data_IF_821742267606
#
_entry.id   IF_821742267606
#
_cell.length_a   1.000
_cell.length_b   1.000
_cell.length_c   1.000
_cell.angle_alpha   90.00
_cell.angle_beta   90.00
_cell.angle_gamma   90.00
#
_symmetry.space_group_name_H-M   'P 1'
#
loop_
_entity.id
_entity.type
_entity.pdbx_description
1 polymer ?
#
# COMPACT_ATOMS: atom_id res chain seq x y z
N UNK A 1 47.01 -34.55 -43.95
CA UNK A 1 46.02 -35.40 -42.36
C UNK A 1 45.86 -33.91 -41.79
N UNK A 2 45.19 -33.03 -41.50
CA UNK A 2 44.86 -31.74 -40.94
C UNK A 2 43.49 -31.35 -40.24
N UNK A 3 43.69 -31.34 -38.64
CA UNK A 3 42.99 -31.50 -37.92
C UNK A 3 42.79 -30.13 -37.49
N UNK A 4 41.36 -29.40 -38.06
CA UNK A 4 40.86 -28.32 -37.28
C UNK A 4 40.51 -28.42 -36.40
N UNK A 5 40.91 -27.66 -35.58
CA UNK A 5 39.97 -27.21 -33.62
C UNK A 5 38.51 -26.51 -34.07
N UNK A 6 37.59 -27.33 -33.42
CA UNK A 6 36.22 -27.10 -33.29
C UNK A 6 36.37 -26.02 -32.11
N UNK A 7 35.75 -24.64 -32.11
CA UNK A 7 36.04 -23.01 -31.39
C UNK A 7 34.51 -23.91 -31.07
N UNK A 8 34.92 -23.92 -29.58
CA UNK A 8 33.75 -24.20 -28.32
C UNK A 8 33.21 -22.19 -28.14
N UNK A 9 31.60 -22.14 -29.11
CA UNK A 9 31.04 -21.13 -28.62
C UNK A 9 30.20 -20.88 -27.37
N UNK A 10 30.97 -21.06 -26.12
CA UNK A 10 30.78 -20.93 -24.75
C UNK A 10 29.80 -19.77 -25.23
N UNK A 11 28.87 -19.60 -24.64
CA UNK A 11 27.45 -19.14 -24.31
C UNK A 11 27.97 -18.05 -23.49
N UNK A 12 28.24 -16.88 -23.99
CA UNK A 12 28.38 -15.54 -23.86
C UNK A 12 27.07 -14.68 -23.28
N UNK A 13 26.13 -15.49 -23.21
CA UNK A 13 24.71 -14.96 -22.54
C UNK A 13 24.39 -15.06 -21.27
N UNK A 14 25.68 -15.87 -20.43
CA UNK A 14 25.36 -16.00 -19.02
C UNK A 14 26.03 -14.59 -17.94
N UNK A 15 26.68 -13.87 -18.35
CA UNK A 15 28.06 -12.39 -17.76
C UNK A 15 27.27 -11.70 -17.77
N UNK A 16 25.74 -11.15 -18.63
CA UNK A 16 25.35 -9.90 -18.02
C UNK A 16 24.16 -9.99 -17.03
N UNK A 17 24.23 -9.64 -15.96
CA UNK A 17 22.80 -9.24 -15.40
C UNK A 17 21.85 -8.81 -15.62
N UNK A 18 20.58 -9.38 -16.23
CA UNK A 18 19.71 -8.46 -17.34
C UNK A 18 19.24 -7.04 -16.33
N UNK A 19 19.52 -6.22 -16.98
CA UNK A 19 19.35 -4.80 -15.14
C UNK A 19 18.29 -4.35 -15.76
N UNK A 20 17.27 -4.95 -15.10
CA UNK A 20 15.72 -4.63 -15.03
C UNK A 20 15.61 -3.33 -14.38
N UNK A 21 15.38 -2.44 -15.21
CA UNK A 21 14.87 -1.15 -14.32
C UNK A 21 13.94 -1.01 -13.12
N UNK A 22 14.30 -0.48 -12.16
CA UNK A 22 13.77 -0.89 -10.68
C UNK A 22 12.58 -0.69 -11.13
N UNK A 23 11.61 -1.57 -10.10
CA UNK A 23 10.18 -1.12 -9.89
C UNK A 23 9.58 0.17 -9.54
N UNK A 24 8.90 1.16 -9.94
CA UNK A 24 8.56 2.71 -9.60
C UNK A 24 7.39 1.78 -7.89
N UNK A 25 7.61 1.94 -7.17
CA UNK A 25 6.64 1.72 -6.21
C UNK A 25 6.44 2.82 -5.55
N UNK A 26 4.92 3.42 -5.80
CA UNK A 26 4.17 4.32 -5.06
C UNK A 26 3.32 3.93 -3.97
N UNK A 27 3.34 4.55 -2.96
CA UNK A 27 2.34 4.73 -1.58
C UNK A 27 1.39 6.32 -1.69
N UNK A 28 0.44 5.79 -1.56
CA UNK A 28 0.09 7.73 -1.79
C UNK A 28 -1.31 7.26 -1.00
N UNK A 29 -2.01 7.74 0.05
CA UNK A 29 -3.00 8.40 0.72
C UNK A 29 -2.85 9.11 2.23
N UNK A 30 -3.07 8.89 3.09
CA UNK A 30 -2.97 9.53 4.16
C UNK A 30 -1.55 9.57 4.86
N UNK A 31 -2.05 9.42 6.14
CA UNK A 31 -0.75 9.49 7.62
C UNK A 31 -0.43 8.34 7.59
N UNK A 32 -1.08 7.38 7.78
CA UNK A 32 -0.76 5.97 7.61
C UNK A 32 0.22 5.51 6.29
N UNK A 33 -0.34 5.99 5.36
CA UNK A 33 0.81 6.17 3.79
C UNK A 33 1.76 7.09 4.21
N UNK A 34 2.00 8.13 4.54
CA UNK A 34 2.97 9.28 4.84
C UNK A 34 3.62 8.43 6.18
N UNK A 35 3.43 7.59 7.10
CA UNK A 35 4.60 6.69 8.42
C UNK A 35 4.16 7.44 9.57
N UNK A 36 3.25 8.29 9.44
CA UNK A 36 2.86 8.89 11.56
C UNK A 36 3.19 8.12 12.50
N UNK A 37 3.99 8.21 13.22
CA UNK A 37 3.92 7.58 14.41
C UNK A 37 4.99 6.56 14.36
N UNK A 38 5.68 6.46 13.36
CA UNK A 38 6.67 5.98 13.11
C UNK A 38 7.83 6.17 14.01
N UNK A 39 8.70 5.79 14.63
CA UNK A 39 10.21 6.38 15.20
C UNK A 39 11.17 6.54 14.15
N UNK A 40 11.40 6.08 13.00
CA UNK A 40 12.45 6.19 12.33
C UNK A 40 11.69 6.02 10.83
N UNK A 41 12.57 6.55 9.59
CA UNK A 41 12.00 6.65 8.63
C UNK A 41 11.97 5.48 8.11
N UNK A 42 12.61 4.56 8.51
CA UNK A 42 13.09 2.88 7.42
C UNK A 42 11.70 2.33 8.24
N UNK A 43 11.12 2.40 9.28
CA UNK A 43 9.89 1.79 10.01
C UNK A 43 8.62 1.92 9.24
N UNK A 44 8.77 2.66 8.58
CA UNK A 44 7.21 3.73 7.86
C UNK A 44 6.74 2.17 6.48
N UNK A 45 5.39 2.21 6.63
CA UNK A 45 4.79 0.84 5.64
C UNK A 45 5.95 0.93 4.41
N UNK A 46 5.68 2.40 3.69
CA UNK A 46 6.41 2.08 2.59
C UNK A 46 8.01 1.54 2.15
N UNK A 47 8.93 1.89 3.16
CA UNK A 47 10.30 1.17 3.63
C UNK A 47 10.25 0.19 4.09
N UNK A 48 9.25 0.04 4.67
CA UNK A 48 9.11 -1.79 4.87
C UNK A 48 8.50 -2.84 4.17
N UNK A 49 7.73 -2.44 3.29
CA UNK A 49 7.61 -3.66 1.83
C UNK A 49 8.33 -3.19 0.55
N UNK A 50 9.02 -1.54 0.70
CA UNK A 50 10.01 -1.70 -0.38
C UNK A 50 11.27 -2.37 0.05
N UNK A 51 11.59 -2.60 0.92
CA UNK A 51 12.37 -3.79 2.00
C UNK A 51 12.39 -5.54 1.28
N UNK A 52 10.56 -5.73 1.44
CA UNK A 52 10.28 -7.21 1.44
C UNK A 52 10.31 -7.12 -0.54
N UNK A 53 10.06 -6.35 -1.19
CA UNK A 53 10.58 -6.30 -2.57
C UNK A 53 11.77 -6.31 -2.90
N UNK A 54 12.62 -5.83 -2.50
CA UNK A 54 14.23 -6.37 -2.62
C UNK A 54 14.23 -7.65 -1.76
N UNK A 55 14.24 -7.70 -1.11
CA UNK A 55 14.48 -9.64 -0.18
C UNK A 55 14.16 -10.13 -1.23
N UNK A 56 13.08 -9.99 -2.18
CA UNK A 56 12.45 -11.14 -3.20
C UNK A 56 13.20 -10.69 -4.85
N UNK A 57 14.09 -10.18 -4.75
CA UNK A 57 14.88 -9.47 -5.79
C UNK A 57 14.43 -8.91 -7.01
N UNK A 58 13.18 -7.96 -6.30
CA UNK A 58 13.03 -6.75 -7.34
C UNK A 58 13.37 -5.71 -6.77
N UNK A 59 14.43 -4.82 -7.52
CA UNK A 59 14.73 -3.77 -7.82
C UNK A 59 14.30 -2.88 -7.49
N UNK A 60 13.66 -1.88 -6.80
CA UNK A 60 12.99 -0.75 -5.73
C UNK A 60 13.17 0.53 -6.05
N UNK A 61 12.81 1.85 -6.66
CA UNK A 61 12.68 3.07 -6.61
C UNK A 61 11.30 3.18 -5.80
N UNK A 62 11.25 3.46 -4.20
CA UNK A 62 10.26 4.03 -3.59
C UNK A 62 9.91 4.91 -3.75
N UNK A 63 8.62 5.74 -3.86
CA UNK A 63 7.88 7.27 -3.59
C UNK A 63 6.72 7.36 -3.06
N UNK A 64 6.78 8.12 -2.02
CA UNK A 64 5.69 8.21 -1.11
C UNK A 64 5.15 9.80 -1.24
N UNK A 65 3.65 9.72 -1.49
CA UNK A 65 3.16 10.90 -2.06
C UNK A 65 1.86 10.97 -0.89
N UNK A 66 1.71 10.20 0.34
CA UNK A 66 1.13 10.35 1.31
C UNK A 66 1.28 11.51 2.48
N UNK A 67 -0.04 12.26 2.93
CA UNK A 67 -0.21 13.48 3.36
C UNK A 67 -1.26 13.01 4.38
N UNK A 68 -0.72 13.35 5.65
CA UNK A 68 -1.44 13.61 6.49
C UNK A 68 -2.43 14.18 6.93
N UNK A 69 -3.80 13.80 7.11
CA UNK A 69 -5.51 14.50 7.40
C UNK A 69 -5.79 14.52 5.87
N UNK A 70 -4.93 13.95 4.51
CA UNK A 70 -5.37 13.40 3.35
C UNK A 70 -6.58 12.58 3.31
N UNK A 71 -7.86 13.17 2.60
CA UNK A 71 -9.22 12.26 2.43
C UNK A 71 -8.83 11.67 0.84
N UNK A 72 -10.01 10.68 0.72
CA UNK A 72 -10.19 10.44 -0.70
C UNK A 72 -10.53 11.37 -1.67
N UNK A 73 -10.71 12.48 -1.93
CA UNK A 73 -10.30 13.67 -2.76
C UNK A 73 -9.18 14.37 -3.06
N UNK A 74 -8.09 13.65 -1.91
CA UNK A 74 -6.74 14.27 -2.11
C UNK A 74 -5.97 13.26 -3.32
N UNK A 75 -6.63 12.34 -3.13
CA UNK A 75 -6.21 11.41 -4.08
C UNK A 75 -5.73 11.99 -5.41
N UNK A 76 -6.39 12.67 -6.28
CA UNK A 76 -6.79 13.25 -7.24
C UNK A 76 -5.82 13.86 -7.36
N UNK A 77 -4.79 15.07 -6.87
CA UNK A 77 -3.85 15.17 -6.94
C UNK A 77 -2.68 14.77 -6.48
N UNK A 78 -2.78 14.04 -5.74
CA UNK A 78 -1.40 12.46 -5.29
C UNK A 78 -1.27 11.91 -6.71
N UNK A 79 -2.01 11.41 -7.47
CA UNK A 79 -2.04 10.49 -8.57
C UNK A 79 -1.76 11.18 -9.82
N UNK A 80 -1.89 12.59 -9.99
CA UNK A 80 -1.20 13.39 -11.11
C UNK A 80 0.10 13.69 -10.90
N UNK A 81 0.71 13.51 -9.37
CA UNK A 81 1.63 13.82 -9.41
C UNK A 81 2.59 12.34 -9.90
N UNK A 82 2.20 11.10 -8.61
CA UNK A 82 2.38 9.94 -9.04
C UNK A 82 2.67 9.57 -10.82
N UNK A 83 2.01 10.05 -11.49
CA UNK A 83 1.62 9.57 -12.69
C UNK A 83 2.88 10.35 -13.86
N UNK A 84 2.84 11.67 -13.26
CA UNK A 84 3.62 12.34 -14.57
C UNK A 84 5.39 11.96 -13.64
N UNK A 85 6.06 11.33 -12.32
CA UNK A 85 7.66 10.61 -12.57
C UNK A 85 7.21 8.80 -12.82
N UNK A 86 5.77 8.52 -13.13
CA UNK A 86 5.47 7.40 -13.39
C UNK A 86 5.30 6.40 -12.21
N UNK A 87 4.66 5.34 -12.37
CA UNK A 87 4.01 4.62 -11.33
C UNK A 87 4.01 2.69 -12.06
N UNK A 88 4.70 1.63 -11.41
CA UNK A 88 4.34 0.09 -11.89
C UNK A 88 3.58 -0.54 -11.03
N UNK A 89 3.69 -0.10 -9.78
CA UNK A 89 2.80 -0.58 -8.47
C UNK A 89 2.31 0.69 -7.59
N UNK A 90 1.26 0.55 -7.14
CA UNK A 90 0.74 1.68 -6.08
C UNK A 90 -0.12 0.65 -4.82
N UNK A 91 0.20 1.77 -3.76
CA UNK A 91 -0.13 1.29 -2.62
C UNK A 91 -0.91 2.24 -2.13
N UNK A 92 -2.06 2.05 -2.04
CA UNK A 92 -3.17 3.37 -1.71
C UNK A 92 -4.07 3.21 -0.01
N UNK A 93 -3.47 3.89 0.67
CA UNK A 93 -3.90 3.92 1.66
C UNK A 93 -4.61 5.22 2.63
N UNK A 94 -5.99 5.21 2.45
CA UNK A 94 -7.14 6.21 2.54
C UNK A 94 -8.27 5.64 3.39
N UNK A 95 -8.85 6.73 3.99
CA UNK A 95 -10.14 6.51 4.06
C UNK A 95 -10.19 6.96 5.81
N UNK A 96 -9.16 7.08 6.76
CA UNK A 96 -9.60 7.16 8.08
C UNK A 96 -10.32 8.66 8.26
N UNK A 97 -9.53 9.86 7.44
CA UNK A 97 -9.98 11.14 7.65
C UNK A 97 -11.16 11.40 6.85
N UNK A 98 -11.61 10.61 5.91
CA UNK A 98 -12.74 10.60 5.18
C UNK A 98 -14.15 10.20 6.60
N UNK A 99 -13.88 9.23 6.99
CA UNK A 99 -14.87 8.70 8.12
C UNK A 99 -14.90 9.63 9.32
N UNK A 100 -13.53 10.02 9.87
CA UNK A 100 -13.89 11.31 10.81
C UNK A 100 -14.10 12.22 10.48
N UNK A 101 -14.17 12.66 9.24
CA UNK A 101 -14.55 14.00 8.40
C UNK A 101 -16.10 13.51 8.06
N UNK A 102 -16.56 12.56 8.46
CA UNK A 102 -18.44 12.08 7.75
C UNK A 102 -18.60 12.42 6.64
N UNK A 103 -17.54 11.95 6.04
CA UNK A 103 -17.62 11.49 4.12
C UNK A 103 -18.69 10.63 4.22
N UNK A 104 -19.44 10.65 3.40
CA UNK A 104 -20.63 10.05 2.61
C UNK A 104 -19.59 8.63 2.46
N UNK A 105 -20.09 7.55 2.21
CA UNK A 105 -19.17 5.85 1.75
C UNK A 105 -19.15 6.53 0.16
N UNK A 106 -20.61 6.55 -0.18
CA UNK A 106 -20.23 6.97 -1.87
C UNK A 106 -19.64 7.96 -2.58
N UNK A 107 -19.57 8.61 -1.76
CA UNK A 107 -18.53 9.72 -2.37
C UNK A 107 -16.92 9.79 -2.26
N UNK A 108 -16.38 9.26 -1.27
CA UNK A 108 -14.98 8.59 -1.10
C UNK A 108 -14.67 7.67 -1.74
N UNK A 109 -15.74 6.75 -1.98
CA UNK A 109 -15.64 5.62 -2.89
C UNK A 109 -15.29 6.02 -4.38
N UNK A 110 -16.25 6.72 -4.81
CA UNK A 110 -15.76 7.31 -6.21
C UNK A 110 -14.97 8.07 -6.39
N UNK A 111 -14.16 8.86 -5.25
CA UNK A 111 -12.77 9.73 -5.53
C UNK A 111 -11.81 8.56 -5.16
N UNK A 112 -12.39 7.73 -4.58
CA UNK A 112 -11.11 6.57 -4.76
C UNK A 112 -11.48 5.64 -6.16
N UNK A 113 -11.91 5.13 -6.37
CA UNK A 113 -12.37 5.21 -7.78
C UNK A 113 -11.61 5.68 -9.12
N UNK A 114 -12.14 6.66 -8.67
CA UNK A 114 -11.29 7.56 -9.79
C UNK A 114 -10.23 7.69 -10.20
N UNK A 115 -9.36 7.50 -9.00
CA UNK A 115 -7.66 7.86 -8.79
C UNK A 115 -7.39 6.16 -9.23
N UNK A 116 -7.75 4.82 -9.21
CA UNK A 116 -7.72 3.45 -9.15
C UNK A 116 -7.74 3.53 -10.96
N UNK A 117 -8.86 3.73 -11.62
CA UNK A 117 -9.12 3.85 -12.70
C UNK A 117 -7.80 4.55 -13.43
N UNK A 118 -7.15 6.14 -13.34
CA UNK A 118 -6.55 6.61 -13.65
C UNK A 118 -4.77 5.61 -13.75
N UNK A 119 -4.40 5.45 -12.59
CA UNK A 119 -2.89 4.71 -12.68
C UNK A 119 -3.53 3.22 -13.06
N UNK A 120 -4.58 2.49 -13.39
CA UNK A 120 -4.41 0.97 -14.10
C UNK A 120 -4.50 1.31 -15.27
N UNK A 121 -5.39 2.77 -15.87
CA UNK A 121 -5.15 3.28 -16.89
C UNK A 121 -4.16 3.28 -17.68
N UNK A 122 -3.06 3.80 -16.56
CA UNK A 122 -0.98 3.97 -17.29
C UNK A 122 -0.62 2.91 -16.96
N UNK A 123 -1.62 1.68 -16.69
CA UNK A 123 -0.26 0.33 -16.17
C UNK A 123 -0.37 0.18 -15.33
N UNK A 124 -0.18 0.84 -14.55
CA UNK A 124 -0.10 0.48 -12.80
C UNK A 124 -0.92 -0.53 -12.53
N UNK A 125 -0.37 -1.75 -11.79
CA UNK A 125 -0.75 -2.50 -10.44
C UNK A 125 -1.37 -1.42 -9.24
N UNK A 126 -2.26 -1.64 -9.13
CA UNK A 126 -3.01 -0.64 -7.95
C UNK A 126 -3.18 -1.88 -6.55
N UNK A 127 -3.01 -1.43 -5.51
CA UNK A 127 -3.43 -2.59 -4.20
C UNK A 127 -4.42 -1.42 -3.31
N UNK A 128 -5.43 -1.20 -2.79
CA UNK A 128 -5.97 -0.67 -2.23
C UNK A 128 -6.39 -1.33 -0.66
N UNK A 129 -5.84 -0.34 0.26
CA UNK A 129 -6.02 -0.97 1.54
C UNK A 129 -7.25 0.05 2.05
N UNK A 130 -8.44 -1.43 2.51
CA UNK A 130 -9.53 -0.25 2.78
C UNK A 130 -9.35 0.33 4.03
N UNK A 131 -10.16 1.36 4.35
CA UNK A 131 -9.86 2.17 5.50
C UNK A 131 -10.04 1.04 6.82
N UNK A 132 -9.36 1.04 8.00
CA UNK A 132 -8.99 0.70 9.29
C UNK A 132 -10.51 0.63 10.09
N UNK A 133 -10.95 -0.22 11.00
CA UNK A 133 -11.60 -0.45 11.48
C UNK A 133 -11.09 1.46 13.01
N UNK A 134 -11.96 2.22 13.11
CA UNK A 134 -11.36 2.91 14.33
C UNK A 134 -12.21 3.01 15.64
N UNK A 135 -13.39 1.80 15.39
CA UNK A 135 -13.28 1.66 16.78
C UNK A 135 -12.84 0.70 17.88
N UNK A 136 -11.47 0.35 17.14
CA UNK A 136 -10.56 -0.09 18.03
C UNK A 136 -9.49 0.33 18.54
N UNK A 137 -10.05 2.39 18.18
CA UNK A 137 -8.40 2.88 18.40
C UNK A 137 -9.19 3.81 19.96
N UNK A 138 -7.98 3.81 20.73
CA UNK A 138 -7.86 3.94 22.08
C UNK A 138 -8.77 5.47 22.40
N UNK A 139 -8.59 6.51 21.69
CA UNK A 139 -9.53 7.80 21.35
C UNK A 139 -10.81 7.08 21.25
N UNK A 140 -11.77 6.54 21.10
CA UNK A 140 -12.64 6.81 20.63
C UNK A 140 -13.87 6.06 21.72
N UNK A 141 -14.49 6.36 22.69
CA UNK A 141 -15.04 6.32 23.84
C UNK A 141 -15.68 4.94 23.86
N UNK A 142 -15.82 4.03 24.97
CA UNK A 142 -15.97 2.83 24.59
C UNK A 142 -17.74 2.70 24.42
N UNK A 143 -18.92 3.79 24.59
CA UNK A 143 -20.26 3.52 24.08
C UNK A 143 -20.35 3.41 22.61
N UNK A 144 -19.18 4.35 22.05
CA UNK A 144 -19.49 4.55 19.96
C UNK A 144 -18.38 3.81 19.15
N UNK A 145 -17.93 2.50 20.30
CA UNK A 145 -16.76 2.22 19.62
C UNK A 145 -17.76 0.74 18.65
N UNK A 146 -18.43 0.24 18.34
CA UNK A 146 -19.50 -0.34 18.07
C UNK A 146 -19.86 0.36 16.97
N UNK A 147 -20.63 1.61 17.20
CA UNK A 147 -20.92 2.13 15.83
C UNK A 147 -19.92 2.65 15.22
N UNK A 148 -18.85 3.31 15.80
CA UNK A 148 -17.10 3.59 14.50
C UNK A 148 -17.28 2.27 13.93
N UNK A 149 -16.88 0.92 14.64
CA UNK A 149 -16.85 0.16 14.06
C UNK A 149 -17.74 -0.18 12.82
N UNK A 150 -18.87 -0.38 12.78
CA UNK A 150 -19.94 -0.68 11.99
C UNK A 150 -19.67 0.60 10.71
N UNK A 151 -19.65 2.12 11.08
CA UNK A 151 -19.42 2.97 9.97
C UNK A 151 -18.17 2.49 9.24
N UNK A 152 -16.74 2.30 9.97
CA UNK A 152 -15.66 1.87 9.53
C UNK A 152 -15.79 0.67 8.13
N UNK A 153 -16.83 -0.45 8.41
CA UNK A 153 -17.20 -1.48 8.04
C UNK A 153 -17.61 -1.23 6.37
N UNK A 154 -18.77 0.05 6.73
CA UNK A 154 -19.51 0.02 5.68
C UNK A 154 -19.09 1.10 4.78
N UNK A 155 -17.71 1.66 5.15
CA UNK A 155 -16.58 2.84 4.70
C UNK A 155 -15.97 1.91 3.45
N UNK A 156 -15.12 0.70 4.27
CA UNK A 156 -14.51 -0.35 3.98
C UNK A 156 -14.73 -1.00 2.74
N UNK A 157 -16.23 -1.77 2.91
CA UNK A 157 -17.28 -1.87 1.89
C UNK A 157 -17.19 -1.53 0.44
N UNK A 158 -17.84 -0.17 0.79
CA UNK A 158 -17.97 0.55 -0.33
C UNK A 158 -16.47 1.19 -1.23
N UNK A 159 -15.19 1.10 -0.73
CA UNK A 159 -13.79 1.07 -1.21
C UNK A 159 -13.60 -0.27 -1.77
N UNK A 160 -14.15 -1.41 -1.01
CA UNK A 160 -13.61 -2.43 -1.64
C UNK A 160 -13.69 -2.56 -2.90
N UNK A 161 -15.73 -2.66 -3.15
CA UNK A 161 -15.91 -2.12 -3.91
C UNK A 161 -15.77 -1.42 -5.06
N UNK A 162 -15.24 0.19 -4.58
CA UNK A 162 -14.78 0.57 -5.73
C UNK A 162 -13.58 0.51 -6.76
N UNK A 163 -12.82 -0.39 -5.61
CA UNK A 163 -11.42 -0.46 -6.18
C UNK A 163 -11.16 -1.80 -6.72
N UNK A 164 -12.27 -2.75 -6.76
CA UNK A 164 -12.49 -3.65 -7.41
C UNK A 164 -13.10 -3.48 -8.99
N UNK A 165 -14.00 -2.39 -9.10
CA UNK A 165 -14.95 -2.25 -10.25
C UNK A 165 -14.01 -1.34 -10.91
N UNK A 166 -12.67 -0.64 -10.49
CA UNK A 166 -11.56 -0.06 -11.28
C UNK A 166 -10.45 -0.77 -11.85
N UNK A 167 -10.93 -1.78 -11.14
CA UNK A 167 -9.56 -3.20 -12.06
C UNK A 167 -8.28 -2.59 -11.01
N UNK A 168 -8.52 -2.42 -9.91
CA UNK A 168 -7.39 -2.89 -8.50
C UNK A 168 -7.67 -4.07 -7.79
N UNK A 169 -6.21 -4.23 -7.18
CA UNK A 169 -6.43 -5.09 -6.01
C UNK A 169 -6.44 -4.67 -4.59
N UNK A 170 -7.35 -5.40 -3.44
CA UNK A 170 -7.46 -4.70 -2.08
C UNK A 170 -7.26 -6.14 -1.42
N UNK A 171 -6.07 -5.44 -1.06
CA UNK A 171 -5.18 -6.22 0.68
C UNK A 171 -6.06 -5.86 1.66
N UNK A 172 -6.61 -6.66 2.20
CA UNK A 172 -7.40 -6.89 3.49
C UNK A 172 -6.35 -7.47 4.90
N UNK A 173 -6.01 -6.55 5.61
CA UNK A 173 -5.17 -6.85 6.64
C UNK A 173 -5.63 -7.70 7.61
N UNK A 174 -7.29 -8.03 7.78
CA UNK A 174 -8.05 -9.45 7.90
C UNK A 174 -8.14 -9.11 9.26
N UNK A 175 -9.18 -9.45 10.25
CA UNK A 175 -10.00 -9.42 11.45
C UNK A 175 -8.58 -9.52 12.63
N UNK A 176 -7.47 -10.72 12.11
CA UNK A 176 -6.24 -10.63 12.93
C UNK A 176 -5.29 -9.88 13.15
N UNK A 177 -5.31 -8.74 12.07
CA UNK A 177 -4.46 -7.44 12.78
C UNK A 177 -5.47 -6.66 13.79
N UNK A 178 -6.65 -6.57 13.35
CA UNK A 178 -7.11 -5.52 14.30
C UNK A 178 -7.25 -6.33 15.75
N UNK A 179 -7.46 -7.62 15.60
CA UNK A 179 -7.15 -8.28 16.91
C UNK A 179 -6.19 -7.90 17.89
N UNK A 180 -4.98 -7.91 17.34
CA UNK A 180 -4.25 -8.01 17.20
C UNK A 180 -3.13 -6.45 17.87
N UNK A 181 -3.93 -5.41 17.45
CA UNK A 181 -3.77 -3.92 17.73
C UNK A 181 -4.78 -3.89 18.90
N UNK A 182 -6.23 -4.74 18.56
CA UNK A 182 -6.92 -4.66 20.14
C UNK A 182 -6.15 -4.98 21.21
N UNK A 183 -5.30 -5.64 21.51
CA UNK A 183 -4.29 -6.61 22.42
C UNK A 183 -3.42 -5.78 23.03
N UNK A 184 -2.32 -5.24 21.93
CA UNK A 184 -1.18 -4.98 22.36
C UNK A 184 -1.29 -3.18 21.94
N UNK A 185 -1.30 -2.19 23.19
CA UNK A 185 -1.34 -1.12 22.87
C UNK A 185 0.37 -0.54 22.51
N UNK A 186 1.28 -1.16 22.54
CA UNK A 186 2.43 -0.87 21.79
C UNK A 186 2.67 -0.90 20.54
N UNK A 187 1.80 -1.13 19.81
CA UNK A 187 1.32 -1.49 18.48
C UNK A 187 1.35 -0.05 18.00
N UNK A 188 0.18 0.99 18.48
CA UNK A 188 -0.04 2.72 18.56
C UNK A 188 1.59 3.24 19.31
N UNK A 189 1.34 4.25 18.17
CA UNK A 189 2.49 5.29 19.24
C UNK A 189 2.06 6.09 19.94
N UNK A 190 2.56 7.08 20.65
CA UNK A 190 2.15 7.86 21.87
C UNK A 190 1.01 8.86 21.53
N UNK A 191 0.53 8.69 20.39
CA UNK A 191 -0.94 9.62 20.05
C UNK A 191 -1.97 8.15 20.50
N UNK A 192 -1.72 7.07 20.54
CA UNK A 192 -2.72 6.11 20.99
C UNK A 192 -3.85 6.29 19.36
N UNK A 193 -3.16 6.68 18.21
CA UNK A 193 -4.18 6.91 16.90
C UNK A 193 -3.60 6.16 15.89
N UNK A 194 -1.82 6.85 15.63
CA UNK A 194 -0.99 6.11 14.66
C UNK A 194 -0.27 4.76 14.96
N UNK A 195 -0.30 3.85 13.99
CA UNK A 195 0.98 3.10 14.60
C UNK A 195 2.03 3.53 15.04
N UNK A 196 2.41 2.53 15.64
CA UNK A 196 3.86 2.59 16.01
C UNK A 196 4.97 2.01 15.06
N UNK A 197 6.44 2.25 15.40
CA UNK A 197 7.46 1.56 14.23
C UNK A 197 6.96 -0.21 14.56
N UNK A 198 6.12 -0.90 15.68
CA UNK A 198 6.33 -1.91 15.90
C UNK A 198 4.53 -2.52 15.12
N UNK A 199 4.11 -1.91 15.55
CA UNK A 199 3.04 -1.39 14.58
C UNK A 199 2.43 -1.40 12.66
N UNK A 200 3.45 -0.37 12.24
CA UNK A 200 3.70 -0.47 10.90
C UNK A 200 4.61 -2.04 10.24
N UNK A 201 5.36 -2.71 11.22
CA UNK A 201 6.13 -4.03 11.37
C UNK A 201 4.98 -5.19 10.95
N UNK A 202 3.77 -5.10 11.48
CA UNK A 202 2.61 -5.98 11.73
C UNK A 202 1.60 -5.71 10.51
N UNK A 203 1.56 -4.31 10.21
CA UNK A 203 0.81 -3.93 8.89
C UNK A 203 1.81 -4.55 7.67
N UNK A 204 2.85 -4.49 7.79
CA UNK A 204 3.49 -4.83 7.08
C UNK A 204 3.90 -5.91 6.04
N UNK A 205 3.62 -6.38 7.50
CA UNK A 205 4.03 -8.06 7.53
C UNK A 205 2.65 -8.64 6.68
N UNK A 206 1.21 -8.49 6.98
CA UNK A 206 -0.02 -8.52 6.26
C UNK A 206 0.05 -8.17 5.14
N UNK A 207 0.58 -7.44 4.66
CA UNK A 207 0.59 -6.54 3.08
C UNK A 207 1.42 -6.98 2.40
N UNK A 208 2.84 -7.30 3.00
CA UNK A 208 3.76 -7.99 2.12
C UNK A 208 2.97 -9.11 1.00
N UNK A 209 2.45 -9.80 1.13
CA UNK A 209 1.73 -11.36 0.76
C UNK A 209 0.98 -10.54 -0.89
N UNK A 210 0.53 -9.21 -0.92
CA UNK A 210 -0.42 -9.19 -2.13
C UNK A 210 0.56 -7.78 -2.68
N UNK A 211 1.24 -7.53 -2.04
CA UNK A 211 2.68 -6.28 -2.78
C UNK A 211 3.88 -7.30 -3.79
N UNK A 212 3.91 -8.45 -2.73
CA UNK A 212 4.88 -9.48 -3.79
C UNK A 212 3.87 -10.18 -5.16
N UNK A 213 2.52 -10.26 -5.00
CA UNK A 213 1.97 -11.41 -5.78
C UNK A 213 2.13 -10.08 -6.25
N UNK A 214 1.76 -9.00 -6.85
CA UNK A 214 1.51 -7.37 -7.83
C UNK A 214 2.83 -7.73 -8.67
N UNK A 215 4.15 -7.34 -7.84
CA UNK A 215 4.93 -7.12 -8.63
C UNK A 215 5.55 -8.69 -9.47
N UNK A 216 5.29 -9.68 -8.86
CA UNK A 216 5.58 -11.01 -9.81
C UNK A 216 4.84 -10.63 -11.00
N UNK A 217 3.50 -10.31 -11.30
CA UNK A 217 3.01 -9.85 -12.39
C UNK A 217 3.82 -9.23 -13.28
N UNK A 218 4.06 -7.85 -12.87
CA UNK A 218 4.91 -6.87 -13.51
C UNK A 218 6.22 -7.42 -14.24
N UNK A 219 6.79 -8.46 -13.96
CA UNK A 219 8.10 -8.80 -14.44
C UNK A 219 7.70 -10.32 -15.47
N UNK A 220 6.69 -10.70 -15.69
CA UNK A 220 6.09 -12.20 -16.44
C UNK A 220 5.83 -11.13 -17.84
#
# INVERSE_FOLDING_TARGET
MTSSPTGNNGDLATLYPVMTSPLRFCVLGDSLAAGVGSSREDDTLGRRLARRLRDAGHPVHLRNFGVPGARSADLERQVGVALGEGVDLALIVIGANDLAGFVAPAVGARQLQDAVTRLVRAGARVIVVPAPDLGIVARVPGPYRQLVSAASGHYAQAQTEAAIRAGGAVATAGPELAARFAADPALFSADRFHPSSAGYAVIADGLAPHVLDAARHLAA
#
